data_IF_313784782951
#
_entry.id   IF_313784782951
#
_cell.length_a   1.000
_cell.length_b   1.000
_cell.length_c   1.000
_cell.angle_alpha   90.00
_cell.angle_beta   90.00
_cell.angle_gamma   90.00
#
_symmetry.space_group_name_H-M   'P 1'
#
loop_
_entity.id
_entity.type
_entity.pdbx_description
1 polymer ?
#
# COMPACT_ATOMS: atom_id res chain seq x y z
N UNK A 1 34.42 19.83 -28.80
CA UNK A 1 35.12 18.98 -29.64
C UNK A 1 33.79 17.42 -29.82
N UNK A 2 33.09 17.96 -30.91
CA UNK A 2 31.89 17.03 -31.18
C UNK A 2 32.43 15.82 -32.10
N UNK A 3 32.59 14.40 -31.17
CA UNK A 3 32.31 13.40 -31.96
C UNK A 3 31.08 13.14 -33.03
N UNK A 4 31.83 12.81 -34.42
CA UNK A 4 30.56 12.64 -34.88
C UNK A 4 30.16 10.87 -34.43
N UNK A 5 29.53 10.57 -34.08
CA UNK A 5 29.32 9.22 -34.24
C UNK A 5 27.97 8.98 -35.03
N UNK A 6 28.85 8.24 -36.64
CA UNK A 6 28.46 8.03 -38.14
C UNK A 6 27.25 7.07 -37.29
N UNK A 7 26.00 7.47 -37.49
CA UNK A 7 24.99 6.75 -37.70
C UNK A 7 24.77 6.09 -38.89
N UNK A 8 25.01 4.55 -38.80
CA UNK A 8 24.97 3.32 -39.96
C UNK A 8 22.94 3.66 -40.06
N UNK A 9 22.55 4.54 -41.32
CA UNK A 9 21.00 4.23 -40.79
C UNK A 9 20.84 2.85 -41.48
N UNK A 10 19.98 2.09 -40.60
CA UNK A 10 19.74 1.15 -40.90
C UNK A 10 18.38 1.28 -42.14
N UNK A 11 18.64 0.76 -43.57
CA UNK A 11 17.87 0.94 -43.96
C UNK A 11 16.91 -0.54 -44.43
N UNK A 12 15.84 -0.43 -44.72
CA UNK A 12 14.67 -1.83 -44.28
C UNK A 12 13.84 -1.05 -45.89
N UNK A 13 13.61 -1.57 -46.75
CA UNK A 13 12.99 -1.66 -47.95
C UNK A 13 12.84 -0.48 -48.12
N UNK A 14 13.81 0.71 -48.36
CA UNK A 14 13.40 2.10 -48.49
C UNK A 14 13.63 3.26 -47.08
N UNK A 15 12.98 2.82 -45.73
CA UNK A 15 12.57 2.95 -44.79
C UNK A 15 13.83 3.58 -43.91
N UNK A 16 14.08 4.53 -43.74
CA UNK A 16 15.41 5.12 -42.42
C UNK A 16 14.82 4.65 -41.17
N UNK A 17 15.72 3.26 -40.17
CA UNK A 17 15.39 3.54 -39.45
C UNK A 17 16.42 4.36 -38.70
N UNK A 18 16.31 5.33 -37.44
CA UNK A 18 16.97 5.49 -36.71
C UNK A 18 16.19 5.74 -34.85
N UNK A 19 17.39 5.39 -34.47
CA UNK A 19 16.93 5.43 -32.80
C UNK A 19 17.18 7.03 -31.95
N UNK A 20 16.24 6.85 -31.50
CA UNK A 20 16.10 8.02 -30.78
C UNK A 20 16.38 8.09 -29.02
N UNK A 21 17.45 9.11 -28.61
CA UNK A 21 17.66 8.66 -26.94
C UNK A 21 16.69 9.33 -26.39
N UNK A 22 15.31 9.89 -26.74
CA UNK A 22 14.34 10.12 -26.15
C UNK A 22 14.01 8.71 -25.26
N UNK A 23 14.04 8.99 -23.66
CA UNK A 23 13.50 8.26 -22.81
C UNK A 23 12.31 8.32 -23.55
N UNK A 24 11.59 6.87 -23.30
CA UNK A 24 10.31 6.42 -23.58
C UNK A 24 9.78 5.66 -22.04
N UNK A 25 8.12 5.49 -21.86
CA UNK A 25 7.47 5.20 -21.25
C UNK A 25 5.97 4.98 -21.47
N UNK A 26 5.30 3.70 -21.12
CA UNK A 26 4.03 3.48 -21.88
C UNK A 26 3.19 3.76 -20.95
N UNK A 27 3.56 4.29 -19.34
CA UNK A 27 3.27 5.17 -18.58
C UNK A 27 2.92 6.21 -18.34
N UNK A 28 2.54 7.32 -19.25
CA UNK A 28 2.52 8.30 -19.52
C UNK A 28 1.37 9.47 -18.66
N UNK A 29 0.39 8.38 -18.17
CA UNK A 29 -0.11 8.33 -17.57
C UNK A 29 -0.39 9.09 -16.09
N UNK A 30 1.13 7.84 -15.33
CA UNK A 30 1.84 8.08 -14.39
C UNK A 30 2.40 9.64 -13.51
N UNK A 31 1.94 10.74 -15.22
CA UNK A 31 2.28 11.70 -14.38
C UNK A 31 1.70 12.86 -13.61
N UNK A 32 -0.18 12.10 -13.64
CA UNK A 32 -0.98 12.87 -12.50
C UNK A 32 -0.83 12.47 -11.42
N UNK A 33 -0.31 11.16 -11.57
CA UNK A 33 -0.05 10.30 -9.83
C UNK A 33 0.86 10.72 -9.38
N UNK A 34 2.08 11.47 -10.05
CA UNK A 34 3.54 11.69 -9.58
C UNK A 34 3.07 13.25 -8.87
N UNK A 35 2.17 14.11 -9.74
CA UNK A 35 2.01 15.48 -9.14
C UNK A 35 1.24 15.31 -8.41
N UNK A 36 0.00 14.63 -7.75
CA UNK A 36 -0.36 14.08 -7.04
C UNK A 36 0.41 13.70 -5.93
N UNK A 37 1.66 13.38 -5.63
CA UNK A 37 2.47 12.34 -4.96
C UNK A 37 3.19 13.33 -4.55
N UNK A 38 3.42 14.30 -5.51
CA UNK A 38 3.99 15.57 -4.92
C UNK A 38 3.12 17.05 -3.98
N UNK A 39 2.40 17.13 -4.73
CA UNK A 39 1.20 17.79 -3.80
C UNK A 39 0.93 17.88 -2.39
N UNK A 40 1.09 16.44 -2.56
CA UNK A 40 0.55 15.64 -0.95
C UNK A 40 1.94 15.48 0.15
N UNK A 41 3.21 15.95 -0.87
CA UNK A 41 4.52 15.90 -0.07
C UNK A 41 4.87 14.21 0.20
N UNK A 42 4.53 13.39 -0.35
CA UNK A 42 3.84 11.85 0.02
C UNK A 42 5.68 11.67 0.20
N UNK A 43 6.57 11.37 -0.77
CA UNK A 43 8.09 11.27 -0.46
C UNK A 43 8.58 11.75 0.73
N UNK A 44 8.54 13.49 1.52
CA UNK A 44 8.88 13.96 2.46
C UNK A 44 8.42 13.02 3.65
N UNK A 45 7.15 12.91 3.59
CA UNK A 45 6.27 12.21 4.69
C UNK A 45 6.77 10.67 4.80
N UNK A 46 6.82 9.83 3.95
CA UNK A 46 7.73 8.56 4.14
C UNK A 46 9.23 8.93 4.63
N UNK A 47 9.68 9.89 4.28
CA UNK A 47 11.04 9.72 5.01
C UNK A 47 10.83 10.36 6.23
N UNK A 48 9.90 10.66 6.79
CA UNK A 48 10.32 11.09 8.25
C UNK A 48 9.53 10.11 9.12
N UNK A 49 9.12 8.82 8.01
CA UNK A 49 7.96 7.94 8.55
C UNK A 49 8.31 6.54 8.97
N UNK A 50 9.27 6.38 8.05
CA UNK A 50 9.84 4.87 7.81
C UNK A 50 10.35 4.30 8.96
N UNK A 51 10.50 3.28 9.38
CA UNK A 51 11.23 2.74 10.24
C UNK A 51 12.54 1.90 9.84
N UNK A 52 12.70 2.10 8.91
CA UNK A 52 14.45 1.45 8.40
C UNK A 52 15.07 2.43 8.07
N UNK A 53 16.43 2.59 8.58
CA UNK A 53 17.46 3.76 8.10
C UNK A 53 18.76 2.85 7.48
N UNK A 54 18.97 3.45 6.47
CA UNK A 54 20.35 2.71 6.11
C UNK A 54 21.50 4.01 6.48
N UNK A 55 22.52 3.29 7.08
CA UNK A 55 23.24 4.16 7.07
C UNK A 55 24.40 4.38 5.69
N UNK A 56 24.57 3.27 4.73
CA UNK A 56 25.37 3.48 3.45
C UNK A 56 24.73 4.34 2.40
N UNK A 57 25.52 5.76 1.89
CA UNK A 57 24.89 6.23 0.94
C UNK A 57 24.18 5.49 -0.45
N UNK A 58 24.99 4.34 -0.94
CA UNK A 58 24.95 3.41 -2.03
C UNK A 58 23.26 2.61 -1.57
N UNK A 59 22.91 2.74 -0.72
CA UNK A 59 21.24 1.77 -0.44
C UNK A 59 20.43 2.70 -1.56
N UNK A 60 19.28 2.06 -1.68
CA UNK A 60 18.08 3.25 -2.59
C UNK A 60 17.28 3.47 -1.19
N UNK A 61 17.16 4.94 -0.96
CA UNK A 61 16.39 5.25 0.00
C UNK A 61 14.68 4.57 0.25
N UNK A 62 14.66 4.33 1.91
CA UNK A 62 13.08 3.54 1.72
C UNK A 62 12.06 4.50 1.39
N UNK A 63 11.73 5.60 1.35
CA UNK A 63 10.95 6.45 0.71
C UNK A 63 11.03 6.21 -0.61
N UNK A 64 12.03 5.86 -1.81
CA UNK A 64 12.51 5.34 -3.03
C UNK A 64 11.49 4.43 -3.30
N UNK A 65 11.98 3.20 -2.59
CA UNK A 65 11.77 1.84 -2.58
C UNK A 65 10.23 1.87 -2.49
N UNK A 66 9.18 2.45 -1.55
CA UNK A 66 8.07 2.91 -1.00
C UNK A 66 7.18 3.00 -2.88
N UNK A 67 7.56 4.18 -3.11
CA UNK A 67 6.67 4.69 -3.97
C UNK A 67 7.17 3.85 -5.34
N UNK A 68 8.60 3.36 -5.97
CA UNK A 68 8.70 2.78 -6.90
C UNK A 68 7.78 1.40 -6.90
N UNK A 69 7.53 1.02 -5.81
CA UNK A 69 6.67 -0.10 -5.20
C UNK A 69 5.31 0.50 -5.75
N UNK A 70 4.44 1.38 -5.45
CA UNK A 70 3.48 2.11 -5.15
C UNK A 70 2.88 2.11 -6.76
N UNK A 71 4.11 2.64 -8.01
CA UNK A 71 4.29 2.80 -8.85
C UNK A 71 4.10 1.15 -10.13
N UNK A 72 5.13 0.34 -9.16
CA UNK A 72 4.69 -1.02 -9.72
C UNK A 72 3.15 -1.42 -9.90
N UNK A 73 2.58 -1.28 -8.58
CA UNK A 73 1.30 -1.89 -8.29
C UNK A 73 0.79 -1.14 -9.34
N UNK A 74 0.29 -0.18 -9.35
CA UNK A 74 -0.36 1.30 -10.84
C UNK A 74 -0.48 0.72 -12.18
N UNK A 75 0.86 -0.17 -12.57
CA UNK A 75 1.54 -0.33 -13.19
C UNK A 75 0.94 -1.76 -13.74
N UNK A 76 0.09 -2.50 -12.65
CA UNK A 76 -0.97 -3.55 -12.82
C UNK A 76 0.18 -5.07 -12.21
N UNK A 77 0.80 -4.53 -11.64
CA UNK A 77 1.86 -5.48 -10.90
C UNK A 77 0.99 -6.49 -9.65
N UNK A 78 1.36 -7.62 -9.78
CA UNK A 78 0.89 -8.76 -8.59
C UNK A 78 2.12 -9.06 -8.17
N UNK A 79 3.37 -9.17 -8.35
CA UNK A 79 4.38 -10.23 -8.10
C UNK A 79 5.37 -8.75 -8.33
N UNK A 80 6.30 -9.35 -6.88
CA UNK A 80 7.65 -8.55 -6.62
C UNK A 80 8.65 -8.46 -8.28
N UNK A 81 8.55 -9.56 -8.74
CA UNK A 81 9.38 -9.96 -10.73
C UNK A 81 8.92 -8.93 -11.32
N UNK A 82 7.77 -8.63 -10.94
CA UNK A 82 6.93 -7.17 -12.24
C UNK A 82 7.82 -6.14 -12.15
N UNK A 83 8.83 -6.14 -11.15
CA UNK A 83 9.66 -4.20 -10.67
C UNK A 83 10.10 -3.91 -11.97
N UNK A 84 10.24 -4.82 -13.16
CA UNK A 84 10.82 -4.60 -14.35
C UNK A 84 9.35 -3.95 -14.99
N UNK A 85 8.02 -4.18 -15.02
CA UNK A 85 7.11 -3.58 -16.30
C UNK A 85 7.22 -2.14 -16.09
N UNK A 86 8.01 -1.69 -15.02
CA UNK A 86 8.14 0.00 -15.40
C UNK A 86 9.27 0.36 -16.01
N UNK A 87 10.00 -0.54 -16.88
CA UNK A 87 10.42 -0.29 -17.86
C UNK A 87 11.70 0.49 -17.70
N UNK A 88 11.58 2.00 -18.39
CA UNK A 88 12.61 2.60 -17.88
C UNK A 88 12.88 3.60 -16.79
N UNK A 89 13.78 2.62 -15.84
CA UNK A 89 14.01 3.35 -14.52
C UNK A 89 14.26 4.87 -14.23
N UNK A 90 14.87 5.32 -14.96
CA UNK A 90 15.15 6.78 -15.10
C UNK A 90 13.92 7.77 -15.46
N UNK A 91 13.18 7.14 -16.26
CA UNK A 91 11.72 7.66 -16.69
C UNK A 91 10.90 8.05 -15.13
N UNK A 92 10.94 6.93 -15.18
CA UNK A 92 9.73 6.82 -13.61
C UNK A 92 10.32 7.46 -12.53
N UNK A 93 12.04 7.32 -12.32
CA UNK A 93 12.86 8.01 -11.27
C UNK A 93 12.40 9.68 -11.40
N UNK A 94 12.35 10.59 -12.40
CA UNK A 94 12.62 11.70 -13.03
C UNK A 94 11.37 11.90 -12.87
N UNK A 95 10.13 11.33 -13.23
CA UNK A 95 8.65 11.41 -12.84
C UNK A 95 8.14 11.19 -11.28
N UNK A 96 8.58 10.65 -10.83
CA UNK A 96 8.15 10.05 -9.07
C UNK A 96 9.26 11.54 -8.31
N UNK A 97 10.02 12.33 -8.90
CA UNK A 97 11.26 12.70 -8.05
C UNK A 97 11.95 11.48 -7.58
N UNK A 98 12.38 10.39 -7.35
CA UNK A 98 13.13 9.39 -6.89
C UNK A 98 14.35 9.64 -7.07
N UNK A 99 15.78 9.60 -5.99
CA UNK A 99 17.01 9.63 -6.24
C UNK A 99 17.29 8.32 -7.04
N UNK A 100 16.67 6.73 -6.88
CA UNK A 100 17.24 5.63 -7.73
C UNK A 100 15.83 4.56 -7.73
N UNK A 101 15.58 3.75 -8.62
CA UNK A 101 14.31 3.54 -8.67
C UNK A 101 15.20 1.55 -8.79
N UNK A 102 14.93 0.60 -8.09
CA UNK A 102 15.42 -1.02 -8.71
C UNK A 102 14.27 -1.30 -9.58
N UNK A 103 14.77 -1.97 -10.26
CA UNK A 103 13.82 -3.14 -11.41
C UNK A 103 13.32 -4.23 -10.75
N UNK A 104 14.10 -4.82 -9.83
CA UNK A 104 14.87 -6.13 -9.00
C UNK A 104 13.98 -6.41 -8.19
N UNK A 105 13.21 -7.07 -7.83
CA UNK A 105 12.23 -7.59 -7.11
C UNK A 105 12.44 -7.77 -5.38
N UNK A 106 14.08 -8.77 -5.34
CA UNK A 106 14.92 -8.95 -4.39
C UNK A 106 15.17 -7.96 -3.54
N UNK A 107 15.08 -6.36 -4.28
CA UNK A 107 15.16 -5.00 -3.63
C UNK A 107 14.35 -4.56 -2.51
N UNK A 108 13.12 -5.36 -3.18
CA UNK A 108 11.66 -4.22 -2.93
C UNK A 108 11.55 -5.69 -1.27
N UNK A 109 11.89 -6.61 -1.55
CA UNK A 109 11.65 -7.93 -0.37
C UNK A 109 12.41 -7.97 0.83
N UNK A 110 13.88 -7.78 0.38
CA UNK A 110 14.66 -7.44 1.01
C UNK A 110 14.54 -6.28 1.88
N UNK A 111 14.09 -4.96 1.43
CA UNK A 111 13.55 -4.01 2.22
C UNK A 111 12.58 -4.41 3.26
N UNK A 112 11.01 -5.01 2.56
CA UNK A 112 9.94 -5.06 3.77
C UNK A 112 10.25 -6.26 5.05
N UNK A 113 11.15 -7.49 4.55
CA UNK A 113 12.09 -8.16 5.55
C UNK A 113 12.90 -7.56 6.53
N UNK A 114 13.01 -6.02 6.55
CA UNK A 114 14.07 -5.19 7.89
C UNK A 114 12.30 -4.91 8.43
N UNK A 115 11.09 -4.64 8.30
CA UNK A 115 10.23 -4.31 8.98
C UNK A 115 10.18 -6.03 9.77
N UNK A 116 10.79 -6.28 10.91
CA UNK A 116 10.43 -7.38 11.35
C UNK A 116 10.06 -7.60 13.15
N UNK A 117 9.36 -6.78 13.46
CA UNK A 117 8.40 -6.99 14.63
C UNK A 117 7.12 -5.94 14.66
N UNK A 118 6.51 -6.55 15.24
CA UNK A 118 4.75 -5.83 15.27
C UNK A 118 4.55 -4.30 15.85
N UNK A 119 5.40 -4.05 16.82
CA UNK A 119 5.79 -2.79 17.14
C UNK A 119 6.32 -2.04 16.23
N UNK A 120 7.00 -2.43 15.11
CA UNK A 120 7.64 -1.18 14.09
C UNK A 120 6.59 -1.26 12.85
N UNK A 121 5.71 -1.99 12.76
CA UNK A 121 4.67 -2.14 12.09
C UNK A 121 3.26 -0.82 12.57
N UNK A 122 3.38 -1.29 13.78
CA UNK A 122 1.81 -0.35 14.58
C UNK A 122 3.10 0.87 14.06
N UNK A 123 4.15 1.11 14.87
CA UNK A 123 4.52 2.44 14.95
C UNK A 123 4.13 3.40 13.45
N UNK A 124 4.43 2.30 12.34
CA UNK A 124 4.74 2.74 10.53
C UNK A 124 3.19 2.84 10.60
N UNK A 125 1.92 2.21 11.02
CA UNK A 125 0.66 2.50 10.74
C UNK A 125 0.13 3.55 11.36
N UNK A 126 0.50 3.40 12.54
CA UNK A 126 0.24 5.19 13.46
C UNK A 126 0.81 6.18 12.80
N UNK A 127 1.80 6.35 12.63
CA UNK A 127 2.73 7.73 11.69
C UNK A 127 2.34 8.02 10.09
N UNK A 128 2.16 7.04 9.57
CA UNK A 128 0.89 6.98 8.76
C UNK A 128 -0.30 7.36 8.84
N UNK A 129 -0.89 7.03 9.55
CA UNK A 129 -2.82 7.51 10.06
C UNK A 129 -2.28 9.29 10.71
N UNK A 130 -1.73 9.40 11.18
CA UNK A 130 -0.87 11.20 11.50
C UNK A 130 -0.51 11.98 10.36
N UNK A 131 -0.09 11.25 9.29
CA UNK A 131 -0.08 11.78 7.74
C UNK A 131 -1.45 12.14 7.24
N UNK A 132 -2.03 10.74 7.14
CA UNK A 132 -3.16 10.82 6.23
C UNK A 132 -4.36 11.85 6.43
N UNK A 133 -4.29 11.99 8.19
CA UNK A 133 -5.15 13.11 8.92
C UNK A 133 -5.10 14.06 8.37
N UNK A 134 -3.47 14.97 7.96
CA UNK A 134 -3.12 15.85 7.46
C UNK A 134 -4.07 16.27 5.73
N UNK A 135 -4.41 15.34 5.01
CA UNK A 135 -4.93 14.92 3.93
C UNK A 135 -6.26 14.88 3.81
N UNK A 136 -6.71 14.77 4.89
CA UNK A 136 -8.07 14.29 5.08
C UNK A 136 -9.43 15.86 5.58
N UNK A 137 -10.35 16.15 4.95
CA UNK A 137 -10.86 17.12 5.15
C UNK A 137 -12.29 16.84 5.92
N UNK A 138 -11.73 16.67 7.42
CA UNK A 138 -12.21 15.97 8.45
C UNK A 138 -13.54 17.00 9.25
N UNK A 139 -13.30 18.10 9.02
CA UNK A 139 -14.09 19.60 8.78
C UNK A 139 -15.25 19.38 8.05
N UNK A 140 -15.22 18.83 6.52
CA UNK A 140 -16.38 18.44 5.28
C UNK A 140 -17.22 17.23 5.96
N UNK A 141 -17.04 16.40 7.05
CA UNK A 141 -17.68 14.93 7.24
C UNK A 141 -18.44 15.37 8.73
N UNK A 142 -19.58 15.48 8.49
CA UNK A 142 -20.57 15.59 9.58
C UNK A 142 -20.88 14.49 10.50
N UNK A 143 -20.85 13.59 9.48
CA UNK A 143 -20.91 11.85 10.23
C UNK A 143 -21.02 10.84 9.36
N UNK A 144 -20.37 9.74 9.53
CA UNK A 144 -20.23 8.50 8.87
C UNK A 144 -20.78 7.10 9.47
N UNK A 145 -20.52 5.76 8.91
CA UNK A 145 -20.69 4.83 9.41
C UNK A 145 -19.79 3.88 9.30
N UNK A 146 -19.40 3.76 10.50
CA UNK A 146 -18.37 2.55 10.82
C UNK A 146 -18.55 1.38 10.54
N UNK A 147 -17.80 0.83 8.96
CA UNK A 147 -18.35 -0.36 8.52
C UNK A 147 -16.91 -1.95 8.97
N UNK A 148 -16.88 -2.80 9.16
CA UNK A 148 -16.30 -3.90 9.40
C UNK A 148 -16.48 -5.23 8.46
N UNK A 149 -15.28 -5.53 8.20
CA UNK A 149 -15.58 -6.74 6.62
C UNK A 149 -14.13 -7.42 6.83
N UNK A 150 -14.51 -8.89 6.56
CA UNK A 150 -13.36 -9.62 6.65
C UNK A 150 -13.62 -10.21 5.10
N UNK A 151 -12.07 -10.60 4.23
CA UNK A 151 -11.97 -11.23 3.10
C UNK A 151 -10.54 -12.61 3.64
N UNK A 152 -11.01 -13.09 3.17
CA UNK A 152 -10.01 -15.15 3.23
C UNK A 152 -9.30 -14.62 1.53
N UNK A 153 -7.62 -14.76 2.09
CA UNK A 153 -6.63 -14.47 0.93
C UNK A 153 -6.06 -15.71 1.11
N UNK A 154 -6.92 -16.81 -0.31
CA UNK A 154 -5.75 -17.72 -0.59
C UNK A 154 -4.27 -17.98 -0.24
N UNK A 155 -3.58 -18.60 0.18
CA UNK A 155 -1.99 -18.60 0.08
C UNK A 155 -1.64 -19.76 -0.40
N UNK A 156 -0.26 -20.08 -1.80
CA UNK A 156 0.29 -20.66 -1.94
C UNK A 156 1.33 -20.66 -1.78
N UNK A 157 1.87 -21.49 -0.64
CA UNK A 157 3.37 -21.59 -0.17
C UNK A 157 3.49 -21.41 1.00
N UNK A 158 4.53 -21.63 1.37
CA UNK A 158 4.57 -21.20 2.97
C UNK A 158 5.09 -19.45 3.30
N UNK A 159 3.90 -19.09 3.48
CA UNK A 159 4.01 -17.43 4.42
C UNK A 159 3.72 -17.78 5.69
N UNK A 160 4.66 -16.84 6.36
CA UNK A 160 4.52 -16.66 7.78
C UNK A 160 2.94 -15.95 7.97
N UNK A 161 2.73 -16.84 8.87
CA UNK A 161 1.18 -15.97 9.46
C UNK A 161 0.00 -16.99 9.02
N UNK A 162 -0.05 -17.93 7.23
CA UNK A 162 -0.97 -18.36 6.70
C UNK A 162 -1.23 -19.99 7.11
N UNK A 163 -2.19 -20.15 8.10
CA UNK A 163 -2.54 -20.96 8.82
C UNK A 163 -4.27 -21.32 7.83
N UNK A 164 -4.55 -22.94 8.25
CA UNK A 164 -5.75 -23.57 7.64
C UNK A 164 -6.56 -22.98 8.73
N UNK A 165 -7.85 -22.65 7.85
CA UNK A 165 -9.11 -22.33 8.74
C UNK A 165 -10.22 -22.11 7.50
N UNK A 166 -11.30 -21.35 7.66
CA UNK A 166 -12.14 -21.56 7.19
C UNK A 166 -12.19 -20.74 5.36
N UNK A 167 -12.33 -21.09 4.46
CA UNK A 167 -11.91 -21.22 3.08
C UNK A 167 -13.07 -21.75 2.41
N UNK A 168 -13.95 -20.99 1.56
CA UNK A 168 -15.15 -21.57 1.18
C UNK A 168 -14.91 -21.99 -0.75
N UNK A 169 -14.22 -20.83 -1.02
CA UNK A 169 -13.36 -21.15 -2.33
C UNK A 169 -12.52 -22.88 -2.61
N UNK A 170 -11.92 -22.60 -1.56
CA UNK A 170 -10.02 -23.70 -1.59
C UNK A 170 -10.40 -24.27 -0.11
N UNK A 171 -11.55 -24.88 0.35
CA UNK A 171 -11.25 -25.93 1.30
C UNK A 171 -9.94 -26.97 2.07
N UNK A 172 -9.08 -26.48 3.39
CA UNK A 172 -8.02 -27.04 3.95
C UNK A 172 -6.98 -26.47 3.05
N UNK A 173 -6.64 -25.05 2.29
CA UNK A 173 -5.99 -24.59 1.85
C UNK A 173 -5.08 -23.75 3.52
N UNK A 174 -4.16 -23.28 3.33
CA UNK A 174 -3.64 -22.26 4.27
C UNK A 174 -4.00 -20.73 3.61
N UNK A 175 -4.78 -19.57 4.07
CA UNK A 175 -5.22 -18.61 4.20
C UNK A 175 -4.39 -17.59 4.84
N UNK A 176 -4.43 -16.18 4.73
CA UNK A 176 -4.79 -15.17 5.58
C UNK A 176 -6.26 -14.50 5.67
N UNK A 177 -6.43 -14.58 6.83
CA UNK A 177 -8.47 -13.82 7.04
C UNK A 177 -7.95 -12.23 7.09
N UNK A 178 -8.13 -11.27 6.51
CA UNK A 178 -7.76 -9.80 6.98
C UNK A 178 -9.24 -9.38 7.37
N UNK A 179 -9.15 -8.32 8.27
CA UNK A 179 -10.22 -7.45 8.53
C UNK A 179 -10.04 -6.78 8.44
N UNK A 180 -10.97 -5.10 7.87
CA UNK A 180 -10.62 -3.94 7.45
C UNK A 180 -12.31 -2.98 8.34
N UNK A 181 -11.36 -2.18 8.78
CA UNK A 181 -12.59 -1.06 9.30
C UNK A 181 -12.36 0.03 8.36
N UNK A 182 -13.21 0.53 7.57
CA UNK A 182 -13.79 1.79 6.95
C UNK A 182 -14.71 2.34 7.13
N UNK A 183 -15.22 3.45 6.47
CA UNK A 183 -15.78 4.78 6.86
C UNK A 183 -16.81 4.55 5.61
N UNK A 184 -18.38 4.30 5.45
CA UNK A 184 -18.78 4.00 4.32
C UNK A 184 -19.26 5.32 3.31
N UNK A 185 -19.77 6.23 3.97
CA UNK A 185 -19.72 7.53 3.07
C UNK A 185 -18.12 8.14 2.55
N UNK A 186 -17.21 8.62 3.30
CA UNK A 186 -16.48 9.30 2.62
C UNK A 186 -15.12 7.60 1.97
N UNK A 187 -15.63 6.41 2.33
CA UNK A 187 -15.01 5.77 1.97
C UNK A 187 -13.39 5.18 2.24
N UNK A 188 -13.18 5.99 3.38
CA UNK A 188 -11.75 6.02 4.32
C UNK A 188 -11.55 4.76 5.08
N UNK A 189 -10.09 4.06 4.45
CA UNK A 189 -10.23 3.05 5.29
C UNK A 189 -9.17 3.88 6.33
N UNK A 190 -9.88 2.72 7.74
CA UNK A 190 -9.12 3.19 9.17
C UNK A 190 -8.14 2.42 9.61
N UNK A 191 -8.14 1.15 9.25
CA UNK A 191 -7.31 0.48 9.66
C UNK A 191 -7.56 -1.11 8.86
N UNK A 192 -6.34 -2.11 9.16
CA UNK A 192 -6.07 -3.30 8.12
C UNK A 192 -5.44 -4.19 9.25
N UNK A 193 -5.77 -5.51 9.51
CA UNK A 193 -5.43 -6.16 10.47
C UNK A 193 -5.23 -7.75 9.63
N UNK A 194 -3.98 -7.77 8.60
CA UNK A 194 -3.81 -9.35 8.27
C UNK A 194 -4.06 -10.06 9.41
N UNK A 195 -5.06 -11.04 9.61
CA UNK A 195 -4.77 -12.22 10.62
C UNK A 195 -4.83 -13.24 9.95
N UNK A 196 -4.28 -14.60 10.38
CA UNK A 196 -4.57 -15.47 10.26
C UNK A 196 -5.65 -16.57 9.77
N UNK A 197 -5.41 -17.51 8.60
CA UNK A 197 -6.76 -18.08 8.37
C UNK A 197 -7.08 -18.76 9.32
N UNK A 198 -6.91 -19.67 10.07
CA UNK A 198 -7.43 -20.65 11.05
C UNK A 198 -8.34 -19.71 12.45
N UNK A 199 -8.38 -18.11 12.13
CA UNK A 199 -9.22 -16.80 12.96
C UNK A 199 -10.11 -16.96 12.44
N UNK A 200 -11.10 -16.80 13.92
CA UNK A 200 -12.99 -16.81 13.34
C UNK A 200 -13.01 -14.69 12.89
N UNK A 201 -13.82 -14.48 12.36
CA UNK A 201 -14.49 -13.08 12.21
C UNK A 201 -14.22 -11.74 13.00
N UNK A 202 -15.34 -12.71 14.24
CA UNK A 202 -15.06 -12.67 15.49
C UNK A 202 -13.73 -11.99 16.42
N UNK A 203 -12.84 -12.58 15.94
CA UNK A 203 -11.42 -13.05 17.01
C UNK A 203 -10.68 -11.74 17.34
N UNK A 204 -10.55 -11.01 18.61
CA UNK A 204 -10.31 -9.72 18.92
C UNK A 204 -10.25 -8.53 18.34
N UNK A 205 -12.09 -8.82 18.00
CA UNK A 205 -12.67 -7.31 17.66
C UNK A 205 -13.28 -6.09 18.28
N UNK A 206 -13.06 -6.34 19.28
CA UNK A 206 -13.20 -5.41 20.22
C UNK A 206 -12.05 -4.52 20.27
N UNK A 207 -10.37 -4.91 20.64
CA UNK A 207 -9.49 -4.51 19.88
C UNK A 207 -9.36 -3.90 18.93
N UNK A 208 -9.81 -4.48 17.98
CA UNK A 208 -9.62 -3.72 16.10
C UNK A 208 -10.89 -2.54 16.32
N UNK A 209 -12.10 -2.79 17.04
CA UNK A 209 -13.03 -1.70 16.74
C UNK A 209 -12.24 -0.32 17.87
N UNK A 210 -11.89 -0.47 19.19
CA UNK A 210 -10.85 0.50 19.52
C UNK A 210 -10.05 0.99 18.87
N UNK A 211 -9.43 0.44 18.05
CA UNK A 211 -7.96 0.84 17.09
C UNK A 211 -8.76 1.78 15.97
N UNK A 212 -9.90 1.12 15.43
CA UNK A 212 -10.41 2.09 14.35
C UNK A 212 -11.22 3.18 15.08
N UNK A 213 -11.45 2.40 16.07
CA UNK A 213 -12.52 4.02 16.71
C UNK A 213 -11.68 5.67 17.21
N UNK A 214 -10.35 4.59 18.09
CA UNK A 214 -9.47 6.04 18.11
C UNK A 214 -9.21 6.84 17.40
N UNK A 215 -9.46 6.32 15.90
CA UNK A 215 -8.62 6.88 14.86
C UNK A 215 -9.39 8.18 14.02
N UNK A 216 -10.75 8.13 14.73
CA UNK A 216 -11.52 8.81 14.79
C UNK A 216 -12.86 9.43 15.48
N UNK A 217 -12.75 9.26 16.46
CA UNK A 217 -13.67 9.35 17.56
C UNK A 217 -13.08 10.96 17.80
N UNK A 218 -14.13 11.79 18.43
CA UNK A 218 -13.99 13.50 18.14
C UNK A 218 -13.64 14.04 16.88
N UNK A 219 -13.16 13.40 15.64
CA UNK A 219 -13.47 14.05 14.50
C UNK A 219 -14.25 14.26 13.51
N UNK A 220 -15.60 13.38 13.47
CA UNK A 220 -16.87 13.05 13.02
C UNK A 220 -17.36 12.69 14.39
N UNK A 221 -18.76 12.67 13.84
CA UNK A 221 -19.78 11.95 14.69
C UNK A 221 -19.95 10.26 13.70
N UNK A 222 -20.15 9.29 14.80
CA UNK A 222 -20.56 7.61 13.91
C UNK A 222 -22.07 7.59 14.50
N UNK A 223 -22.43 7.43 13.32
CA UNK A 223 -23.97 7.05 13.48
C UNK A 223 -24.23 5.75 13.69
N UNK A 224 -23.57 4.63 13.37
CA UNK A 224 -23.55 3.71 13.81
C UNK A 224 -22.25 2.32 13.19
N UNK A 225 -22.16 1.11 13.66
CA UNK A 225 -21.71 0.27 13.29
C UNK A 225 -22.23 -0.89 12.28
N UNK A 226 -22.06 -1.04 11.15
CA UNK A 226 -22.11 -2.14 10.69
C UNK A 226 -21.34 -3.19 9.83
N UNK A 227 -21.95 -4.53 10.44
CA UNK A 227 -20.70 -5.53 10.08
C UNK A 227 -21.96 -6.75 9.72
N UNK A 228 -21.12 -7.40 9.15
CA UNK A 228 -22.11 -9.13 8.86
C UNK A 228 -22.39 -9.84 10.64
N UNK A 229 -23.58 -10.73 9.92
CA UNK A 229 -23.59 -11.37 11.32
C UNK A 229 -22.33 -12.38 11.98
N UNK A 230 -21.66 -12.32 11.15
CA UNK A 230 -20.29 -13.13 12.05
C UNK A 230 -19.81 -12.44 13.38
N UNK A 231 -20.33 -11.05 12.83
CA UNK A 231 -19.65 -9.90 14.13
C UNK A 231 -21.18 -9.65 15.12
N UNK A 232 -21.94 -10.56 14.98
CA UNK A 232 -22.77 -10.60 16.00
C UNK A 232 -22.69 -11.57 17.57
N UNK A 233 -21.46 -10.41 18.18
CA UNK A 233 -21.00 -10.84 19.74
C UNK A 233 -21.59 -9.73 20.41
N UNK A 234 -22.37 -10.54 21.92
CA UNK A 234 -22.65 -9.72 22.97
C UNK A 234 -21.34 -8.69 23.14
N UNK A 235 -20.19 -9.09 23.58
CA UNK A 235 -19.02 -8.13 23.95
C UNK A 235 -18.81 -6.98 23.35
N UNK A 236 -19.40 -7.09 21.48
CA UNK A 236 -18.87 -5.91 21.09
C UNK A 236 -20.10 -4.81 20.88
N UNK A 237 -21.25 -5.48 21.00
CA UNK A 237 -22.64 -4.95 20.92
C UNK A 237 -22.66 -3.99 22.45
N UNK A 238 -22.71 -4.49 24.18
CA UNK A 238 -21.90 -3.89 24.86
C UNK A 238 -20.74 -2.86 24.59
N UNK A 239 -19.41 -3.06 23.98
CA UNK A 239 -18.55 -1.91 23.96
C UNK A 239 -19.21 -1.04 23.10
N UNK A 240 -20.10 -0.96 22.12
CA UNK A 240 -20.49 -0.09 20.93
C UNK A 240 -21.53 0.91 21.97
N UNK A 241 -22.30 0.32 22.77
CA UNK A 241 -23.38 0.82 23.69
C UNK A 241 -22.64 1.51 24.89
N UNK A 242 -21.52 1.12 25.08
CA UNK A 242 -20.40 2.23 26.14
C UNK A 242 -19.78 3.16 25.76
N UNK A 243 -20.07 3.71 24.32
CA UNK A 243 -19.46 4.53 23.46
C UNK A 243 -20.52 5.47 23.09
N UNK A 244 -21.71 5.34 23.30
CA UNK A 244 -23.06 6.11 23.03
C UNK A 244 -22.94 7.35 24.32
#
# INVERSE_FOLDING_TARGET
>A
MMTKNDEKVHQINGIRIGFTDKKLTPYGGFVLIAKYFEKIELKTALKGIMPVVYTSPNNIKPEDKIIGFMAVLLAGASRFSHMMYLGNADVIRDMFGLERVSLVGSTTTRFFNKIRHMGQTNDLSEKLWEYLKTLIFFNKIESDWLSFDSTVITRYGEQEGANKGYNPSKKGRASHHPLLAFLNKTRLVLTIWNRSGDVSSASNINAFFESAYARIQGLINIEGVLADSGFYLESLITLLESKN
#
